data_IF_466618194775
#
_entry.id   IF_466618194775
#
_cell.length_a   1.000
_cell.length_b   1.000
_cell.length_c   1.000
_cell.angle_alpha   90.00
_cell.angle_beta   90.00
_cell.angle_gamma   90.00
#
_symmetry.space_group_name_H-M   'P 1'
#
loop_
_entity.id
_entity.type
_entity.pdbx_description
1 polymer ?
#
# COMPACT_ATOMS: atom_id res chain seq x y z
N UNK A 1 8.11 -16.73 24.47
CA UNK A 1 8.11 -15.58 23.91
C UNK A 1 7.60 -14.21 24.24
N UNK A 2 8.67 -13.61 24.50
CA UNK A 2 8.03 -11.92 25.58
C UNK A 2 7.73 -11.05 24.36
N UNK A 3 6.52 -10.15 24.66
CA UNK A 3 6.04 -9.24 24.05
C UNK A 3 6.80 -7.94 22.76
N UNK A 4 7.74 -7.82 23.65
CA UNK A 4 9.15 -6.98 23.23
C UNK A 4 9.97 -7.64 22.44
N UNK A 5 10.17 -8.68 22.41
CA UNK A 5 10.91 -10.23 21.17
C UNK A 5 9.87 -10.47 20.21
N UNK A 6 8.84 -10.40 20.23
CA UNK A 6 7.80 -10.92 19.20
C UNK A 6 7.61 -9.19 18.73
N UNK A 7 7.35 -8.69 19.29
CA UNK A 7 7.07 -7.06 18.39
C UNK A 7 8.52 -6.78 17.36
N UNK A 8 9.55 -6.94 18.20
CA UNK A 8 11.00 -6.78 17.44
C UNK A 8 10.81 -7.65 16.13
N UNK A 9 10.56 -8.76 16.25
CA UNK A 9 10.87 -9.52 15.20
C UNK A 9 9.70 -9.53 13.71
N UNK A 10 8.16 -9.11 14.46
CA UNK A 10 7.46 -8.37 13.62
C UNK A 10 7.75 -7.02 13.11
N UNK A 11 8.24 -6.03 13.49
CA UNK A 11 8.43 -5.23 13.03
C UNK A 11 10.02 -4.86 11.96
N UNK A 12 10.63 -5.80 12.50
CA UNK A 12 12.04 -5.98 11.92
C UNK A 12 11.95 -7.00 10.27
N UNK A 13 11.01 -7.54 10.10
CA UNK A 13 10.59 -8.70 9.60
C UNK A 13 9.64 -8.78 8.11
N UNK A 14 8.76 -7.22 8.66
CA UNK A 14 7.14 -7.51 8.32
C UNK A 14 7.21 -5.64 7.97
N UNK A 15 8.54 -5.27 8.38
CA UNK A 15 8.11 -3.42 8.03
C UNK A 15 7.46 -2.77 6.61
N UNK A 16 7.41 -3.88 5.89
CA UNK A 16 7.17 -3.66 4.52
C UNK A 16 5.70 -3.71 4.58
N UNK A 17 4.92 -4.28 5.28
CA UNK A 17 3.68 -4.51 5.22
C UNK A 17 2.69 -3.71 6.62
N UNK A 18 3.81 -3.01 6.94
CA UNK A 18 3.48 -2.79 8.54
C UNK A 18 3.66 -1.20 8.18
N UNK A 19 4.31 -0.78 6.72
CA UNK A 19 4.63 0.97 6.30
C UNK A 19 2.84 1.02 5.44
N UNK A 20 2.78 -0.30 4.37
CA UNK A 20 1.64 -0.15 3.52
C UNK A 20 0.50 0.39 4.52
N UNK A 21 0.28 -0.48 6.03
CA UNK A 21 -0.52 -0.42 6.68
C UNK A 21 -1.27 0.53 7.37
N UNK A 22 -0.04 1.31 7.30
CA UNK A 22 0.11 3.13 7.93
C UNK A 22 -0.78 3.80 7.08
N UNK A 23 -0.21 3.87 5.88
CA UNK A 23 -1.15 4.46 4.64
C UNK A 23 -2.54 4.37 4.85
N UNK A 24 -2.51 3.18 4.82
CA UNK A 24 -4.35 2.10 4.52
C UNK A 24 -4.88 3.09 5.71
N UNK A 25 -4.37 2.97 7.15
CA UNK A 25 -5.11 3.58 8.20
C UNK A 25 -5.23 5.07 8.19
N UNK A 26 -4.57 5.61 7.79
CA UNK A 26 -4.28 7.01 7.44
C UNK A 26 -5.35 7.50 6.18
N UNK A 27 -5.60 6.83 5.16
CA UNK A 27 -6.15 6.93 3.96
C UNK A 27 -7.66 6.89 5.04
N UNK A 28 -8.07 5.74 5.88
CA UNK A 28 -9.27 5.68 6.08
C UNK A 28 -10.16 6.72 7.14
N UNK A 29 -8.63 7.13 8.37
CA UNK A 29 -9.16 8.30 9.22
C UNK A 29 -9.54 9.51 8.26
N UNK A 30 -8.59 9.84 7.04
CA UNK A 30 -9.36 11.31 6.11
C UNK A 30 -10.83 11.15 5.53
N UNK A 31 -10.98 9.80 5.25
CA UNK A 31 -12.46 9.09 4.43
C UNK A 31 -13.19 9.69 5.66
N UNK A 32 -13.35 9.40 6.80
CA UNK A 32 -13.83 9.15 7.95
C UNK A 32 -13.90 10.46 8.95
N UNK A 33 -12.91 11.53 8.63
CA UNK A 33 -13.12 12.51 8.84
C UNK A 33 -13.80 13.67 7.60
N UNK A 34 -14.45 12.90 6.48
CA UNK A 34 -15.12 13.69 5.07
C UNK A 34 -13.66 14.12 4.37
N UNK A 35 -12.59 14.09 4.41
CA UNK A 35 -11.75 14.00 3.61
C UNK A 35 -11.72 13.19 2.13
N UNK A 36 -12.82 12.88 1.91
CA UNK A 36 -12.69 12.39 0.46
C UNK A 36 -11.45 11.89 -0.73
N UNK A 37 -10.84 13.50 -1.15
CA UNK A 37 -10.26 13.45 -1.74
C UNK A 37 -8.70 13.38 -1.59
N UNK A 38 -8.10 13.63 -0.22
CA UNK A 38 -6.92 13.36 0.52
C UNK A 38 -6.81 11.93 1.02
N UNK A 39 -7.95 11.39 1.79
CA UNK A 39 -8.13 9.83 1.93
C UNK A 39 -7.71 8.94 0.52
N UNK A 40 -8.49 9.25 -0.54
CA UNK A 40 -7.93 8.34 -1.73
C UNK A 40 -7.25 8.79 -2.39
N UNK A 41 -6.53 9.87 -2.00
CA UNK A 41 -5.02 10.14 -2.68
C UNK A 41 -4.05 9.32 -1.97
N UNK A 42 -4.10 9.32 -0.81
CA UNK A 42 -3.17 8.45 0.47
C UNK A 42 -3.33 6.95 0.49
N UNK A 43 -4.70 6.54 -0.13
CA UNK A 43 -4.67 5.19 -0.53
C UNK A 43 -3.88 5.02 -1.79
N UNK A 44 -3.53 5.74 -2.82
CA UNK A 44 -3.49 5.43 -4.02
C UNK A 44 -1.65 5.88 -3.70
N UNK A 45 -1.15 6.65 -2.89
CA UNK A 45 0.25 6.24 -2.51
C UNK A 45 0.70 5.34 -1.87
N UNK A 46 0.02 4.81 -0.47
CA UNK A 46 0.01 3.41 -0.13
C UNK A 46 0.23 1.98 -0.97
N UNK A 47 -0.76 1.98 -1.97
CA UNK A 47 -0.71 1.35 -3.02
C UNK A 47 0.49 1.27 -3.82
N UNK A 48 0.84 2.66 -4.71
CA UNK A 48 2.38 2.56 -5.23
C UNK A 48 3.77 2.21 -4.09
N UNK A 49 4.26 2.87 -3.40
CA UNK A 49 4.81 2.12 -1.90
C UNK A 49 4.74 0.91 -2.07
N UNK A 50 3.47 0.13 -2.37
CA UNK A 50 3.91 -1.25 -2.37
C UNK A 50 4.15 -2.12 -3.23
N UNK A 51 3.97 -1.36 -4.18
CA UNK A 51 4.15 -2.04 -6.03
C UNK A 51 5.68 -1.19 -5.71
N UNK A 52 6.54 -0.71 -5.60
CA UNK A 52 7.70 0.04 -5.36
C UNK A 52 8.64 -1.13 -4.60
N UNK A 53 8.18 -1.61 -3.17
CA UNK A 53 8.85 -2.19 -2.59
C UNK A 53 8.68 -3.66 -2.85
N UNK A 54 8.06 -4.11 -4.03
CA UNK A 54 7.73 -5.35 -4.83
C UNK A 54 9.39 -5.22 -5.40
N UNK A 55 9.32 -4.24 -6.18
CA UNK A 55 10.63 -3.86 -7.05
C UNK A 55 11.78 -4.34 -6.33
N UNK A 56 11.61 -3.91 -4.72
CA UNK A 56 13.13 -3.81 -4.19
C UNK A 56 13.31 -5.03 -3.17
N UNK A 57 12.37 -5.97 -3.41
CA UNK A 57 12.47 -6.93 -2.49
C UNK A 57 13.21 -8.32 -3.07
N UNK A 58 14.02 -8.88 -2.94
CA UNK A 58 14.55 -10.23 -3.47
C UNK A 58 13.78 -11.10 -3.61
N UNK A 59 13.95 -12.14 -4.58
CA UNK A 59 12.42 -12.83 -5.28
C UNK A 59 13.18 -14.75 -4.59
N UNK A 60 14.24 -14.67 -4.00
CA UNK A 60 15.17 -15.96 -3.93
C UNK A 60 14.34 -16.93 -3.73
N UNK A 61 12.90 -17.76 -3.86
CA UNK A 61 12.11 -18.97 -3.62
C UNK A 61 11.15 -18.77 -5.03
N UNK A 62 11.07 -18.64 -5.89
CA UNK A 62 10.10 -18.24 -7.17
C UNK A 62 10.28 -20.46 -7.97
N UNK A 63 10.19 -21.15 -6.71
CA UNK A 63 9.91 -22.90 -7.24
C UNK A 63 8.22 -22.96 -7.81
N UNK A 64 7.57 -23.88 -7.20
CA UNK A 64 6.31 -24.36 -8.41
C UNK A 64 5.05 -22.93 -8.69
N UNK A 65 5.77 -21.33 -8.11
CA UNK A 65 4.72 -20.27 -8.36
C UNK A 65 5.21 -19.71 -9.44
N UNK A 66 5.43 -19.91 -10.43
CA UNK A 66 6.21 -19.87 -11.89
C UNK A 66 5.37 -18.95 -12.29
N UNK A 67 3.73 -18.98 -12.02
CA UNK A 67 2.17 -18.79 -12.78
C UNK A 67 2.63 -17.19 -12.13
N UNK A 68 3.06 -16.44 -11.37
CA UNK A 68 2.82 -14.80 -10.86
C UNK A 68 4.31 -14.32 -10.63
N UNK A 69 5.12 -13.72 -11.81
CA UNK A 69 5.76 -12.89 -11.67
C UNK A 69 6.10 -11.87 -10.94
N UNK A 70 7.16 -11.36 -10.75
CA UNK A 70 7.52 -10.11 -10.25
C UNK A 70 6.71 -8.78 -10.57
N UNK A 71 6.96 -8.74 -11.81
CA UNK A 71 6.31 -7.83 -12.91
C UNK A 71 5.40 -8.38 -12.95
N UNK A 72 4.40 -9.52 -13.24
CA UNK A 72 3.00 -9.31 -13.15
C UNK A 72 2.26 -8.64 -11.83
N UNK A 73 2.65 -9.02 -10.74
CA UNK A 73 2.36 -8.35 -9.54
C UNK A 73 2.75 -6.84 -9.04
N UNK A 74 3.80 -6.42 -9.65
CA UNK A 74 4.25 -4.77 -9.83
C UNK A 74 3.24 -4.41 -10.34
N UNK A 75 2.92 -4.35 -11.98
CA UNK A 75 2.12 -4.32 -13.13
C UNK A 75 0.68 -3.84 -12.25
N UNK A 76 0.12 -5.31 -12.10
CA UNK A 76 -1.51 -5.25 -10.86
C UNK A 76 -0.65 -4.19 -10.23
N UNK A 77 -0.34 -3.97 -9.14
CA UNK A 77 -0.20 -3.71 -8.17
C UNK A 77 -0.72 -1.65 -8.51
N UNK A 78 0.46 -1.43 -9.62
CA UNK A 78 0.64 -0.29 -9.98
C UNK A 78 -0.63 0.19 -11.30
N UNK A 79 -1.41 -0.95 -11.49
CA UNK A 79 -2.40 -0.07 -12.46
C UNK A 79 -3.48 0.27 -10.95
N UNK A 80 -3.87 -0.90 -9.97
CA UNK A 80 -4.54 -0.34 -8.62
C UNK A 80 -4.57 1.51 -8.49
N UNK A 81 -2.94 1.18 -8.11
CA UNK A 81 -2.38 2.87 -7.94
C UNK A 81 -2.84 4.00 -8.56
N UNK A 82 -2.22 3.43 -10.00
CA UNK A 82 -2.91 4.49 -11.33
C UNK A 82 -4.48 5.03 -11.26
N UNK A 83 -5.34 3.81 -11.46
CA UNK A 83 -6.81 4.29 -11.12
C UNK A 83 -6.91 4.60 -9.88
N UNK A 84 -6.62 4.11 -8.40
CA UNK A 84 -6.70 5.19 -7.13
C UNK A 84 -6.14 6.61 -7.59
N UNK A 85 -5.40 7.17 -8.31
CA UNK A 85 -4.86 8.42 -8.29
C UNK A 85 -5.73 9.18 -9.47
N UNK A 86 -6.15 8.17 -10.30
CA UNK A 86 -7.48 8.71 -11.43
C UNK A 86 -8.55 9.48 -10.44
N UNK A 87 -8.97 8.28 -10.09
CA UNK A 87 -10.28 8.56 -8.96
C UNK A 87 -10.44 9.36 -7.98
N UNK A 88 -8.90 9.84 -7.31
CA UNK A 88 -8.57 10.54 -6.27
C UNK A 88 -8.37 12.20 -6.78
N UNK A 89 -8.46 12.33 -8.34
CA UNK A 89 -8.02 12.83 -9.02
C UNK A 89 -9.75 13.50 -9.76
N UNK A 90 -10.52 12.82 -9.75
CA UNK A 90 -11.58 13.21 -10.11
C UNK A 90 -12.80 13.63 -9.33
N UNK A 91 -12.50 13.36 -7.99
CA UNK A 91 -12.73 14.26 -6.97
C UNK A 91 -12.63 15.66 -6.87
N UNK A 92 -13.31 16.32 -6.82
CA UNK A 92 -13.61 17.85 -6.59
C UNK A 92 -13.00 18.06 -5.27
N UNK A 93 -12.03 19.66 -5.25
CA UNK A 93 -11.08 19.67 -4.33
C UNK A 93 -12.34 20.83 -3.18
N UNK A 94 -13.39 20.65 -3.48
CA UNK A 94 -14.55 21.68 -2.67
C UNK A 94 -15.23 20.66 -2.07
N UNK A 95 -14.99 19.37 -1.93
CA UNK A 95 -15.82 18.12 -1.21
C UNK A 95 -16.05 18.33 0.28
N UNK A 96 -15.15 19.52 1.10
CA UNK A 96 -15.36 19.60 2.26
C UNK A 96 -16.88 20.71 2.14
N UNK A 97 -17.99 20.12 2.71
CA UNK A 97 -19.11 20.67 3.45
C UNK A 97 -18.78 20.88 5.19
#
# INVERSE_FOLDING_TARGET
MTVKQFARKVFAGQWPILLVGLFLVAAFILVAAGYWRRGALVMAIGVAVASGLRLALPEDRAGLLVVRTRTVDFLTTATVSAAMLYIAWTIDPLGTS
#
